data_IF_305778167954
#
_entry.id   IF_305778167954
#
_cell.length_a   1.000
_cell.length_b   1.000
_cell.length_c   1.000
_cell.angle_alpha   90.00
_cell.angle_beta   90.00
_cell.angle_gamma   90.00
#
_symmetry.space_group_name_H-M   'P 1'
#
loop_
_entity.id
_entity.type
_entity.pdbx_description
1 polymer ?
#
# COMPACT_ATOMS: atom_id res chain seq x y z
N UNK A 1 37.61 -1.55 27.84
CA UNK A 1 37.00 -2.17 26.43
C UNK A 1 35.42 -1.57 26.44
N UNK A 2 35.80 -0.31 25.86
CA UNK A 2 34.33 0.56 25.33
C UNK A 2 33.65 -0.17 24.30
N UNK A 3 32.20 -0.74 24.59
CA UNK A 3 31.63 -1.79 23.81
C UNK A 3 30.87 -0.43 22.95
N UNK A 4 31.16 0.30 21.81
CA UNK A 4 30.90 1.24 20.45
C UNK A 4 29.72 0.05 19.79
N UNK A 5 28.60 -0.54 20.50
CA UNK A 5 27.90 -1.35 19.43
C UNK A 5 26.79 -0.18 19.46
N UNK A 6 26.65 1.59 18.67
CA UNK A 6 25.67 2.26 18.74
C UNK A 6 25.14 1.74 17.49
N UNK A 7 24.76 0.96 17.17
CA UNK A 7 23.63 0.50 15.67
C UNK A 7 22.62 0.48 16.67
N UNK A 8 21.61 1.54 16.68
CA UNK A 8 20.48 1.69 16.92
C UNK A 8 19.52 0.58 16.29
N UNK A 9 19.29 -0.52 16.67
CA UNK A 9 18.39 -1.94 15.58
C UNK A 9 17.17 -1.11 15.68
N UNK A 10 16.39 -0.83 14.59
CA UNK A 10 15.35 -0.47 14.33
C UNK A 10 14.18 -1.48 14.87
N UNK A 11 13.25 -1.33 15.98
CA UNK A 11 12.18 -2.36 16.47
C UNK A 11 10.89 -2.08 15.44
N UNK A 12 11.09 -3.12 14.72
CA UNK A 12 9.63 -3.32 14.23
C UNK A 12 8.37 -3.47 14.97
N UNK A 13 8.25 -3.40 16.11
CA UNK A 13 7.17 -3.41 17.08
C UNK A 13 6.78 -1.73 16.83
N UNK A 14 7.82 -0.99 16.73
CA UNK A 14 7.36 0.60 16.49
C UNK A 14 6.25 0.97 15.36
N UNK A 15 6.29 0.01 14.97
CA UNK A 15 4.98 0.09 13.53
C UNK A 15 3.75 -0.50 14.35
N UNK A 16 3.12 0.01 14.87
CA UNK A 16 2.05 0.08 15.36
C UNK A 16 1.34 1.63 16.38
N UNK A 17 -0.09 1.42 15.52
CA UNK A 17 -0.87 2.54 16.42
C UNK A 17 -0.74 3.38 17.47
N UNK A 18 -0.32 4.91 18.05
CA UNK A 18 -0.16 4.86 19.23
C UNK A 18 1.38 5.00 19.65
N UNK A 19 2.29 4.84 18.77
CA UNK A 19 3.55 4.87 18.90
C UNK A 19 4.01 6.19 18.64
N UNK A 20 5.25 6.92 18.96
CA UNK A 20 5.83 8.40 18.49
C UNK A 20 6.29 7.62 17.35
N UNK A 21 6.76 6.51 17.16
CA UNK A 21 7.19 6.47 15.29
C UNK A 21 6.33 6.62 14.46
N UNK A 22 5.30 6.63 14.57
CA UNK A 22 3.67 6.18 13.78
C UNK A 22 3.27 7.50 13.37
N UNK A 23 3.63 7.97 14.81
CA UNK A 23 3.19 10.16 14.20
C UNK A 23 4.28 10.86 13.65
N UNK A 24 5.56 10.54 14.09
CA UNK A 24 6.88 11.33 13.04
C UNK A 24 6.48 10.40 11.60
N UNK A 25 6.26 9.13 11.46
CA UNK A 25 6.16 8.36 10.32
C UNK A 25 4.59 9.21 9.38
N UNK A 26 3.60 9.84 10.15
CA UNK A 26 2.35 10.04 9.70
C UNK A 26 2.76 11.30 9.24
N UNK A 27 3.21 12.49 9.72
CA UNK A 27 3.76 13.57 9.91
C UNK A 27 4.93 14.33 8.35
N UNK A 28 5.58 13.43 8.25
CA UNK A 28 6.34 12.74 7.12
C UNK A 28 5.84 12.49 5.97
N UNK A 29 4.64 11.27 6.17
CA UNK A 29 3.63 11.27 4.98
C UNK A 29 3.32 12.62 4.72
N UNK A 30 2.15 13.43 5.16
CA UNK A 30 1.51 14.16 4.91
C UNK A 30 2.10 15.45 4.25
N UNK A 31 3.82 15.63 4.92
CA UNK A 31 4.22 16.63 4.30
C UNK A 31 4.81 16.08 2.81
N UNK A 32 5.33 15.03 2.56
CA UNK A 32 5.24 14.12 1.24
C UNK A 32 4.70 14.39 0.36
N UNK A 33 3.42 13.93 0.67
CA UNK A 33 1.88 13.89 -0.50
C UNK A 33 1.77 15.59 -0.50
N UNK A 34 1.56 16.36 0.38
CA UNK A 34 1.69 17.76 -0.02
C UNK A 34 2.49 18.45 -0.59
N UNK A 35 3.89 18.18 -0.51
CA UNK A 35 5.13 18.61 -1.58
C UNK A 35 4.44 18.17 -2.89
N UNK A 36 4.66 17.02 -2.84
CA UNK A 36 4.28 15.75 -4.41
C UNK A 36 2.53 17.08 -4.81
N UNK A 37 1.61 17.09 -4.50
CA UNK A 37 0.60 17.91 -5.21
C UNK A 37 0.71 19.19 -5.67
N UNK A 38 1.61 19.61 -4.60
CA UNK A 38 2.27 20.82 -5.50
C UNK A 38 2.96 20.89 -6.17
N UNK A 39 3.85 20.50 -6.24
CA UNK A 39 5.65 20.21 -7.27
C UNK A 39 5.45 19.17 -8.38
N UNK A 40 5.14 18.54 -8.29
CA UNK A 40 4.51 17.37 -9.37
C UNK A 40 3.78 17.18 -10.29
N UNK A 41 4.31 17.44 -11.80
CA UNK A 41 2.98 17.25 -12.47
C UNK A 41 1.93 16.05 -12.52
N UNK A 42 2.22 14.82 -12.28
CA UNK A 42 2.17 13.40 -12.56
C UNK A 42 0.99 13.71 -10.94
N UNK A 43 0.77 14.34 -10.15
CA UNK A 43 0.17 14.57 -9.11
C UNK A 43 -1.25 15.56 -9.24
N UNK A 44 -1.20 16.14 -10.11
CA UNK A 44 -2.35 16.88 -10.51
C UNK A 44 -3.23 16.81 -10.99
N UNK A 45 -4.79 16.71 -9.80
CA UNK A 45 -5.50 16.45 -10.44
C UNK A 45 -6.53 14.76 -9.77
N UNK A 46 -5.00 14.37 -8.82
CA UNK A 46 -5.42 13.08 -8.06
C UNK A 46 -6.07 14.15 -6.56
N UNK A 47 -6.79 13.10 -6.20
CA UNK A 47 -7.43 12.94 -4.58
C UNK A 47 -6.89 12.42 -4.05
N UNK A 48 -6.04 12.93 -2.77
CA UNK A 48 -5.63 11.95 -1.96
C UNK A 48 -5.92 11.60 -0.76
N UNK A 49 -6.46 10.91 -0.13
CA UNK A 49 -6.85 10.50 0.92
C UNK A 49 -5.95 9.55 1.89
N UNK A 50 -5.42 10.53 3.20
CA UNK A 50 -4.73 10.13 3.58
C UNK A 50 -5.29 9.54 5.17
N UNK A 51 -5.79 8.23 5.32
CA UNK A 51 -5.95 7.75 7.02
C UNK A 51 -4.80 7.18 7.69
N UNK A 52 -4.84 7.92 8.86
CA UNK A 52 -3.90 7.37 9.92
C UNK A 52 -3.96 7.13 10.88
N UNK A 53 -2.99 6.30 11.67
CA UNK A 53 -3.27 5.15 12.70
C UNK A 53 -3.98 6.09 13.86
N UNK A 54 -4.73 7.07 13.99
CA UNK A 54 -5.87 7.24 14.53
C UNK A 54 -6.85 7.09 14.55
N UNK A 55 -7.05 6.27 13.03
CA UNK A 55 -8.33 6.40 12.80
C UNK A 55 -8.09 4.60 13.15
N UNK A 56 -9.21 4.09 13.79
CA UNK A 56 -9.29 2.44 13.97
C UNK A 56 -9.35 1.56 12.89
N UNK A 57 -8.96 0.84 12.75
CA UNK A 57 -9.08 -0.42 11.93
C UNK A 57 -7.82 -0.74 10.98
N UNK A 58 -7.50 -1.69 10.43
CA UNK A 58 -6.50 -2.28 9.82
C UNK A 58 -6.58 -1.54 8.25
N UNK A 59 -5.70 -1.37 7.58
CA UNK A 59 -5.29 -0.64 6.40
C UNK A 59 -6.26 -1.17 4.86
N UNK A 60 -6.31 -2.12 4.97
CA UNK A 60 -7.42 -2.77 3.91
C UNK A 60 -8.75 -2.63 4.50
N UNK A 61 -9.26 -2.78 5.30
CA UNK A 61 -10.37 -2.64 5.74
C UNK A 61 -11.03 -1.15 6.09
N UNK A 62 -10.00 -0.43 5.93
CA UNK A 62 -9.95 1.13 6.10
C UNK A 62 -10.47 1.15 4.33
N UNK A 63 -9.74 0.66 3.85
CA UNK A 63 -10.00 0.99 1.90
C UNK A 63 -11.26 0.65 1.74
N UNK A 64 -11.28 -0.56 1.90
CA UNK A 64 -13.13 -1.13 2.28
C UNK A 64 -14.32 -0.79 2.62
N UNK A 65 -13.93 0.13 3.52
CA UNK A 65 -15.08 1.12 4.20
C UNK A 65 -15.10 1.87 3.43
N UNK A 66 -14.47 2.67 2.92
CA UNK A 66 -14.43 3.54 1.85
C UNK A 66 -15.18 3.73 0.48
N UNK A 67 -14.60 2.40 0.10
CA UNK A 67 -15.43 2.03 -1.20
C UNK A 67 -16.70 1.99 -0.96
N UNK A 68 -17.26 1.27 0.09
CA UNK A 68 -18.77 1.07 0.26
C UNK A 68 -19.38 2.51 0.35
N UNK A 69 -19.09 3.49 1.23
CA UNK A 69 -19.18 4.95 1.41
C UNK A 69 -18.85 5.43 0.20
N UNK A 70 -18.22 5.31 -0.33
CA UNK A 70 -18.58 5.85 -2.09
C UNK A 70 -19.71 5.25 -2.93
N UNK A 71 -20.12 3.98 -3.19
CA UNK A 71 -21.00 3.17 -3.62
C UNK A 71 -22.32 3.73 -3.33
N UNK A 72 -22.01 4.18 -1.78
CA UNK A 72 -23.90 4.49 -1.61
C UNK A 72 -23.68 6.28 -1.95
N UNK A 73 -23.10 6.68 -2.64
CA UNK A 73 -23.02 8.26 -3.40
C UNK A 73 -24.01 7.90 -4.64
N UNK A 74 -25.18 9.19 -4.46
CA UNK A 74 -25.67 8.64 -5.70
C UNK A 74 -25.17 9.42 -7.06
N UNK A 75 -23.80 9.46 -7.30
CA UNK A 75 -22.87 9.60 -8.24
C UNK A 75 -22.32 9.00 -8.67
N UNK A 76 -22.07 7.83 -7.70
CA UNK A 76 -20.82 6.71 -7.64
C UNK A 76 -21.34 6.35 -9.41
N UNK A 77 -20.30 5.66 -10.23
CA UNK A 77 -19.75 5.17 -11.12
C UNK A 77 -19.97 3.67 -11.29
N UNK A 78 -20.52 2.48 -11.64
CA UNK A 78 -20.32 1.59 -11.17
C UNK A 78 -19.62 0.67 -11.89
N UNK A 79 -18.87 1.17 -13.00
CA UNK A 79 -17.78 0.92 -13.99
C UNK A 79 -16.60 1.65 -13.19
N UNK A 80 -16.44 2.01 -11.99
CA UNK A 80 -15.38 2.60 -11.50
C UNK A 80 -14.34 1.19 -11.34
N UNK A 81 -12.77 1.75 -12.00
CA UNK A 81 -11.69 0.61 -11.86
C UNK A 81 -11.06 0.73 -9.96
N UNK A 82 -10.95 -0.19 -9.27
CA UNK A 82 -9.94 -0.07 -8.34
C UNK A 82 -8.95 -0.86 -8.23
N UNK A 83 -7.67 -0.53 -7.90
CA UNK A 83 -6.12 -1.03 -7.99
C UNK A 83 -6.00 -0.81 -6.45
N UNK A 84 -6.03 -2.05 -5.85
CA UNK A 84 -5.15 -1.75 -4.21
C UNK A 84 -3.38 -2.50 -4.40
N UNK A 85 -2.85 -1.69 -4.25
CA UNK A 85 -1.58 -2.31 -3.55
C UNK A 85 -1.61 -3.36 -2.18
N UNK A 86 -0.58 -3.72 -2.44
CA UNK A 86 -0.54 -4.86 -1.72
C UNK A 86 0.21 -6.46 -1.55
N UNK A 87 1.05 -6.75 -0.40
CA UNK A 87 1.50 -8.44 -0.50
C UNK A 87 0.66 -8.89 0.26
N UNK A 88 -0.20 -8.80 1.23
CA UNK A 88 -1.51 -9.76 1.68
C UNK A 88 -2.16 -10.71 0.94
N UNK A 89 -2.18 -11.65 1.17
CA UNK A 89 -3.21 -12.87 0.42
C UNK A 89 -4.15 -12.54 0.84
N UNK A 90 -4.95 -12.18 2.13
CA UNK A 90 -6.32 -11.66 2.56
C UNK A 90 -7.03 -10.50 1.38
N UNK A 91 -6.15 -10.07 0.85
CA UNK A 91 -6.42 -8.66 -0.15
C UNK A 91 -7.50 -9.51 -1.22
N UNK A 92 -6.82 -11.24 -1.58
CA UNK A 92 -7.81 -11.26 -3.01
C UNK A 92 -9.24 -11.38 -2.07
N UNK A 93 -9.35 -12.12 -1.01
CA UNK A 93 -11.19 -12.57 0.15
C UNK A 93 -11.42 -10.78 -0.22
N UNK A 94 -10.90 -9.47 0.32
CA UNK A 94 -11.92 -8.51 0.15
C UNK A 94 -11.69 -7.91 -0.88
N UNK A 95 -11.15 -8.04 -2.28
CA UNK A 95 -11.32 -7.95 -3.59
C UNK A 95 -12.76 -8.17 -4.04
N UNK A 96 -13.12 -9.88 -3.78
CA UNK A 96 -14.07 -10.54 -4.39
C UNK A 96 -15.60 -10.05 -3.22
N UNK A 97 -14.78 -10.23 -2.39
CA UNK A 97 -15.91 -9.40 -1.37
C UNK A 97 -16.67 -7.82 -1.22
N UNK A 98 -15.52 -6.95 -2.44
CA UNK A 98 -16.34 -6.04 -2.48
C UNK A 98 -17.41 -6.02 -3.81
N UNK A 99 -17.57 -6.74 -4.32
CA UNK A 99 -18.55 -7.40 -5.73
C UNK A 99 -18.30 -6.02 -6.87
N UNK A 100 -17.12 -5.39 -6.99
CA UNK A 100 -17.00 -4.37 -7.92
C UNK A 100 -16.52 -4.89 -8.99
N UNK A 101 -16.69 -4.39 -10.14
CA UNK A 101 -16.13 -5.55 -11.51
C UNK A 101 -15.09 -5.62 -11.77
N UNK A 102 -14.98 -4.26 -12.00
CA UNK A 102 -13.13 -3.53 -11.84
C UNK A 102 -12.17 -4.02 -11.22
N UNK A 103 -11.62 -4.42 -10.36
CA UNK A 103 -10.67 -4.49 -9.06
C UNK A 103 -9.61 -5.49 -9.63
N UNK A 104 -8.59 -5.18 -9.30
CA UNK A 104 -7.27 -5.44 -9.44
C UNK A 104 -6.18 -5.41 -8.52
N UNK A 105 -5.76 -6.15 -7.97
CA UNK A 105 -4.53 -6.06 -6.86
C UNK A 105 -3.03 -6.12 -7.94
N UNK A 106 -2.25 -5.18 -7.28
CA UNK A 106 -0.91 -4.78 -7.47
C UNK A 106 -0.16 -5.56 -6.77
N UNK A 107 0.88 -5.93 -6.85
CA UNK A 107 1.78 -6.50 -5.75
C UNK A 107 3.23 -6.74 -6.15
N UNK A 108 4.56 -6.62 -5.56
CA UNK A 108 5.72 -6.84 -6.10
C UNK A 108 5.81 -8.45 -6.41
N UNK A 109 6.52 -8.86 -7.36
CA UNK A 109 6.84 -9.83 -7.68
C UNK A 109 7.85 -10.55 -6.92
N UNK A 110 7.42 -11.36 -6.12
CA UNK A 110 8.19 -12.22 -4.74
C UNK A 110 9.02 -13.46 -5.71
N UNK A 111 10.58 -13.36 -6.05
CA UNK A 111 11.07 -14.55 -6.89
C UNK A 111 11.42 -15.45 -5.51
N UNK A 112 10.73 -16.59 -5.44
CA UNK A 112 11.54 -17.74 -4.08
C UNK A 112 12.34 -18.35 -5.42
N UNK A 113 13.52 -18.66 -4.43
CA UNK A 113 14.44 -19.86 -4.58
C UNK A 113 16.36 -19.12 -5.38
N UNK A 114 16.04 -18.23 -5.74
CA UNK A 114 17.43 -17.90 -6.18
C UNK A 114 18.44 -17.34 -4.90
N UNK A 115 18.99 -18.34 -4.08
CA UNK A 115 20.18 -17.69 -3.32
C UNK A 115 20.98 -16.86 -3.94
N UNK A 116 21.00 -15.86 -3.27
CA UNK A 116 21.60 -14.80 -3.86
C UNK A 116 22.85 -14.05 -2.99
N UNK A 117 23.82 -14.71 -4.01
CA UNK A 117 24.97 -13.54 -4.06
C UNK A 117 25.43 -12.57 -5.28
N UNK A 118 24.22 -12.14 -5.44
CA UNK A 118 24.53 -10.89 -6.06
C UNK A 118 24.44 -9.23 -5.54
N UNK A 119 25.15 -8.69 -6.06
CA UNK A 119 25.60 -7.52 -5.26
C UNK A 119 24.10 -6.49 -4.78
N UNK A 120 23.76 -6.02 -4.03
CA UNK A 120 22.96 -4.51 -3.45
C UNK A 120 22.42 -3.92 -4.53
N UNK A 121 23.14 -3.36 -5.21
CA UNK A 121 23.14 -2.55 -6.94
C UNK A 121 22.29 -3.36 -7.60
N UNK A 122 22.57 -4.57 -7.45
CA UNK A 122 22.09 -5.70 -9.02
C UNK A 122 20.71 -5.69 -8.12
N UNK A 123 20.30 -5.78 -6.90
CA UNK A 123 19.29 -6.22 -6.29
C UNK A 123 17.87 -4.78 -6.68
N UNK A 124 18.55 -3.75 -6.27
CA UNK A 124 17.97 -2.49 -6.42
C UNK A 124 17.48 -2.37 -8.18
N UNK A 125 18.08 -2.61 -8.99
CA UNK A 125 17.69 -2.75 -10.42
C UNK A 125 17.22 -3.92 -10.81
N UNK A 126 16.94 -4.83 -10.14
CA UNK A 126 15.91 -5.88 -10.53
C UNK A 126 14.55 -5.80 -9.58
N UNK A 127 14.64 -5.24 -8.90
CA UNK A 127 13.47 -4.79 -8.28
C UNK A 127 12.53 -3.81 -8.54
N UNK A 128 13.32 -2.76 -9.65
CA UNK A 128 12.54 -1.43 -9.88
C UNK A 128 11.31 -1.94 -10.72
N UNK A 129 11.16 -3.00 -11.28
CA UNK A 129 9.83 -2.79 -12.71
C UNK A 129 9.56 -4.47 -12.60
N UNK A 130 9.31 -5.62 -11.70
CA UNK A 130 8.72 -6.35 -12.07
C UNK A 130 7.36 -6.24 -10.38
N UNK A 131 6.05 -5.80 -11.25
CA UNK A 131 5.15 -5.94 -10.74
C UNK A 131 4.19 -6.68 -11.55
N UNK A 132 2.85 -7.34 -10.44
CA UNK A 132 2.05 -8.58 -10.84
C UNK A 132 0.63 -7.86 -10.72
N UNK A 133 -0.24 -7.61 -11.62
CA UNK A 133 -1.18 -7.69 -11.59
C UNK A 133 -2.36 -8.56 -11.71
N UNK A 134 -3.59 -8.44 -10.54
CA UNK A 134 -4.51 -9.72 -10.56
C UNK A 134 -5.51 -9.25 -11.14
N UNK A 135 -6.02 -9.58 -12.17
CA UNK A 135 -7.60 -9.09 -12.20
C UNK A 135 -8.97 -10.10 -11.53
N UNK A 136 -9.48 -9.31 -10.69
CA UNK A 136 -10.50 -10.11 -9.94
C UNK A 136 -11.68 -10.55 -10.58
N UNK A 137 -12.13 -10.42 -11.81
CA UNK A 137 -12.75 -10.63 -12.23
C UNK A 137 -13.03 -11.76 -12.84
N UNK A 138 -11.52 -12.22 -13.36
CA UNK A 138 -10.97 -13.50 -14.27
C UNK A 138 -11.39 -14.98 -12.77
N UNK A 139 -10.50 -14.22 -11.36
CA UNK A 139 -10.83 -15.17 -10.14
C UNK A 139 -11.92 -15.42 -9.90
N UNK A 140 -12.74 -14.53 -10.22
CA UNK A 140 -14.40 -14.79 -9.77
C UNK A 140 -15.04 -16.15 -10.85
N UNK A 141 -14.77 -16.20 -11.97
CA UNK A 141 -15.04 -17.12 -13.13
C UNK A 141 -14.36 -18.71 -12.60
N UNK A 142 -13.45 -18.42 -11.60
CA UNK A 142 -13.14 -19.61 -11.29
C UNK A 142 -13.64 -20.25 -10.03
#
# INVERSE_FOLDING_TARGET
GEDTSGASHFDSNCITPGTEFMAKLTEHLRFFIYKKMQEDPLWQGVEVVLSGPETPGEGEHKIMDYIRTMKAQPDFDPNQRHCLYGLDADLIMLALASHEPHFALLREEVVFGKRVTESVEKRMLISKDRFQLLHISLVREY
#
